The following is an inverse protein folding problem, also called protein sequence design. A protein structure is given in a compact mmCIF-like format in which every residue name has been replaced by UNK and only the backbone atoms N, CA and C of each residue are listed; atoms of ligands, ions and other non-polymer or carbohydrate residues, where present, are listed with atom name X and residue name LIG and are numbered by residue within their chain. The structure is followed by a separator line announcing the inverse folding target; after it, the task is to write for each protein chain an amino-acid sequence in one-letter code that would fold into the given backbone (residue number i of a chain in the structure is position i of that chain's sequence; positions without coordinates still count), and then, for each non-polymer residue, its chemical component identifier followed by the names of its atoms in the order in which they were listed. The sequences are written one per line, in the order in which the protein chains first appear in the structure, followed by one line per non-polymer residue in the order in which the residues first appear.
data_IF_644026839008
#
_entry.id   IF_644026839008
#
_cell.length_a   1.000
_cell.length_b   1.000
_cell.length_c   1.000
_cell.angle_alpha   90.00
_cell.angle_beta   90.00
_cell.angle_gamma   90.00
#
_symmetry.space_group_name_H-M   'P 1'
#
loop_
_entity.id
_entity.type
_entity.pdbx_description
1 polymer ?
#
# COMPACT_ATOMS: atom_id res chain seq x y z
N UNK A 1 26.43 -0.10 14.22
CA UNK A 1 27.16 -0.53 13.00
C UNK A 1 27.96 1.22 12.94
N UNK A 2 28.99 0.94 12.15
CA UNK A 2 29.97 1.84 11.78
C UNK A 2 29.66 2.02 10.27
N UNK A 3 30.25 3.53 9.95
CA UNK A 3 30.23 3.94 8.50
C UNK A 3 31.75 3.57 8.08
N UNK A 4 31.74 3.49 6.87
CA UNK A 4 32.78 3.50 5.74
C UNK A 4 33.03 4.78 5.47
N UNK A 5 34.25 5.07 5.78
CA UNK A 5 34.15 7.44 5.50
C UNK A 5 35.54 7.07 5.20
N UNK A 6 36.60 6.62 4.91
CA UNK A 6 37.34 5.85 3.78
C UNK A 6 37.51 6.23 1.89
N UNK A 7 38.54 6.56 1.06
CA UNK A 7 38.94 6.52 0.02
C UNK A 7 38.20 4.61 -0.74
N UNK A 8 38.89 3.80 0.29
CA UNK A 8 38.59 2.83 -0.31
C UNK A 8 37.34 2.07 0.58
N UNK A 9 36.51 1.44 -0.17
CA UNK A 9 35.01 0.67 -0.04
C UNK A 9 35.33 -0.52 0.19
N UNK A 10 35.41 -1.24 1.48
CA UNK A 10 35.19 -2.95 1.32
C UNK A 10 33.62 -3.52 1.06
N UNK A 11 33.91 -4.54 0.93
CA UNK A 11 32.38 -5.33 0.41
C UNK A 11 32.66 -6.88 0.76
N UNK A 12 32.21 -7.02 1.49
CA UNK A 12 32.20 -8.67 2.09
C UNK A 12 32.71 -8.95 3.43
N UNK A 13 32.81 -10.13 4.18
CA UNK A 13 33.14 -10.47 5.38
C UNK A 13 34.93 -10.32 5.55
N UNK A 14 35.69 -9.86 6.30
CA UNK A 14 37.05 -9.85 6.56
C UNK A 14 37.25 -10.22 8.17
N UNK A 15 37.77 -11.43 8.74
CA UNK A 15 37.25 -11.88 9.89
C UNK A 15 36.53 -11.53 10.56
N UNK A 16 35.82 -10.64 11.47
CA UNK A 16 34.40 -10.81 12.31
C UNK A 16 34.03 -9.25 12.16
N UNK A 17 34.32 -9.12 11.03
CA UNK A 17 33.93 -7.27 10.15
C UNK A 17 33.18 -7.38 8.97
N UNK A 18 31.76 -7.94 9.07
CA UNK A 18 31.00 -7.55 7.13
C UNK A 18 31.14 -6.48 7.22
N UNK A 19 31.53 -5.87 5.94
CA UNK A 19 31.12 -4.49 5.22
C UNK A 19 29.80 -4.88 3.85
N UNK A 20 29.15 -4.22 3.91
CA UNK A 20 27.85 -4.14 3.05
C UNK A 20 27.69 -2.37 2.67
N UNK A 21 27.03 -2.71 1.69
CA UNK A 21 26.17 -0.90 0.87
C UNK A 21 24.57 -1.49 1.46
N UNK A 22 24.22 -0.23 1.57
CA UNK A 22 22.56 0.38 1.40
C UNK A 22 22.15 1.03 0.60
N UNK A 23 21.16 0.89 -0.20
CA UNK A 23 20.64 1.64 -0.96
C UNK A 23 20.36 3.07 -0.70
N UNK A 24 19.96 3.44 0.69
CA UNK A 24 19.63 4.96 1.38
C UNK A 24 20.40 5.25 2.37
N UNK A 25 21.43 4.40 2.95
CA UNK A 25 22.30 4.20 3.81
C UNK A 25 24.12 4.55 3.73
N UNK A 26 24.51 4.24 2.61
CA UNK A 26 25.76 4.65 2.10
C UNK A 26 26.50 2.71 2.54
N UNK A 27 28.08 3.01 2.59
CA UNK A 27 28.67 1.47 3.64
C UNK A 27 28.89 1.66 4.56
N UNK A 28 28.72 0.69 5.37
CA UNK A 28 28.35 0.36 6.80
C UNK A 28 29.13 -0.89 6.60
N UNK A 29 30.01 -1.09 8.24
CA UNK A 29 30.36 -2.29 8.60
C UNK A 29 29.44 -2.93 10.08
N UNK A 30 29.45 -4.09 10.30
CA UNK A 30 29.20 -4.78 11.58
C UNK A 30 29.67 -5.86 11.89
N UNK A 31 29.64 -6.06 13.09
CA UNK A 31 30.46 -7.53 13.04
C UNK A 31 29.82 -8.90 12.25
N UNK A 32 31.03 -9.38 12.43
CA UNK A 32 30.67 -10.47 11.62
C UNK A 32 29.90 -11.77 12.67
N UNK A 33 28.95 -12.39 12.16
CA UNK A 33 28.49 -13.75 13.74
C UNK A 33 27.56 -12.47 13.80
N UNK A 34 26.94 -13.54 15.12
CA UNK A 34 25.56 -12.79 15.72
C UNK A 34 24.60 -13.49 15.10
N UNK A 35 23.66 -13.41 16.04
CA UNK A 35 22.49 -14.13 15.56
C UNK A 35 22.10 -15.84 16.35
N UNK A 36 20.95 -16.31 15.87
CA UNK A 36 20.67 -17.36 16.06
C UNK A 36 21.05 -18.57 15.03
N UNK A 37 21.81 -19.77 14.81
CA UNK A 37 22.07 -20.49 14.26
C UNK A 37 21.27 -21.81 13.76
N UNK A 38 20.68 -21.68 12.65
CA UNK A 38 19.60 -22.38 11.81
C UNK A 38 18.81 -23.86 12.75
N UNK A 39 19.87 -24.25 12.96
CA UNK A 39 20.00 -25.42 13.90
C UNK A 39 19.19 -25.02 15.70
N UNK A 40 19.77 -24.90 15.92
CA UNK A 40 19.01 -23.79 16.93
C UNK A 40 17.89 -22.99 16.95
N UNK A 41 17.42 -22.60 16.26
CA UNK A 41 16.21 -21.51 15.79
C UNK A 41 15.40 -23.00 15.39
N UNK A 42 15.27 -24.32 14.84
CA UNK A 42 14.72 -25.25 14.83
C UNK A 42 14.74 -26.31 15.73
N UNK A 43 15.38 -26.57 16.74
CA UNK A 43 15.62 -27.76 17.55
C UNK A 43 15.12 -26.93 19.32
N UNK A 44 15.93 -26.10 19.60
CA UNK A 44 15.86 -25.26 20.70
C UNK A 44 14.99 -24.60 21.50
N UNK A 45 14.07 -25.67 22.45
CA UNK A 45 12.88 -24.51 23.26
C UNK A 45 13.18 -23.50 23.61
N UNK A 46 13.97 -23.05 23.91
CA UNK A 46 14.59 -21.55 23.80
C UNK A 46 14.13 -20.46 22.72
N UNK A 47 13.72 -21.65 21.60
CA UNK A 47 13.50 -20.43 19.73
C UNK A 47 12.57 -20.88 20.11
N UNK A 48 11.76 -21.30 20.53
CA UNK A 48 9.84 -21.36 20.33
C UNK A 48 9.35 -19.94 19.80
N UNK A 49 9.75 -18.68 20.61
CA UNK A 49 9.57 -17.42 20.17
C UNK A 49 9.86 -17.08 19.05
N UNK A 50 10.73 -17.27 18.63
CA UNK A 50 11.61 -17.02 17.22
C UNK A 50 10.82 -17.36 16.30
N UNK A 51 10.47 -18.53 16.06
CA UNK A 51 10.17 -19.47 15.71
C UNK A 51 8.27 -18.60 14.64
N UNK A 52 7.64 -18.77 16.09
CA UNK A 52 6.34 -18.26 16.22
C UNK A 52 6.47 -16.84 15.60
N UNK A 53 7.02 -16.10 16.18
CA UNK A 53 7.15 -14.55 15.24
C UNK A 53 7.40 -14.85 13.68
N UNK A 54 8.42 -15.54 13.51
CA UNK A 54 8.84 -15.87 11.79
C UNK A 54 7.62 -16.60 10.99
N UNK A 55 6.74 -17.36 11.83
CA UNK A 55 5.72 -17.83 11.17
C UNK A 55 4.61 -16.41 10.97
N UNK A 56 4.43 -16.10 11.62
CA UNK A 56 3.63 -15.20 11.85
C UNK A 56 4.07 -13.70 10.58
N UNK A 57 5.34 -13.45 10.51
CA UNK A 57 5.66 -12.10 9.97
C UNK A 57 5.52 -13.00 8.61
N UNK A 58 6.25 -14.05 8.22
CA UNK A 58 5.93 -15.17 6.54
C UNK A 58 4.51 -14.62 6.10
N UNK A 59 3.70 -15.28 7.25
CA UNK A 59 2.17 -15.15 6.73
C UNK A 59 1.87 -13.64 6.36
N UNK A 60 2.08 -12.78 7.15
CA UNK A 60 1.58 -11.41 6.72
C UNK A 60 2.44 -10.58 5.60
N UNK A 61 3.91 -11.14 5.04
CA UNK A 61 4.52 -10.85 4.23
C UNK A 61 3.50 -11.88 2.87
N UNK A 62 3.44 -12.52 2.80
CA UNK A 62 2.34 -13.37 1.27
C UNK A 62 1.10 -12.59 1.38
N UNK A 63 0.00 -12.24 2.81
CA UNK A 63 -0.70 -11.46 2.25
C UNK A 63 -0.29 -9.59 1.83
N UNK A 64 0.15 -9.16 1.95
CA UNK A 64 1.28 -8.09 1.73
C UNK A 64 1.69 -7.85 0.15
N UNK A 65 2.39 -9.12 -0.20
CA UNK A 65 2.45 -9.40 -1.71
C UNK A 65 1.10 -9.79 -2.07
N UNK A 66 0.14 -10.43 -2.24
CA UNK A 66 -0.84 -10.27 -2.62
C UNK A 66 -1.61 -9.31 -2.89
N UNK A 67 -2.10 -8.93 -1.29
CA UNK A 67 -2.84 -7.44 -1.61
C UNK A 67 -2.23 -6.12 -2.16
N UNK A 68 -0.81 -6.46 -2.14
CA UNK A 68 -0.13 -5.66 -3.12
C UNK A 68 -0.27 -5.02 -4.80
N UNK A 69 -0.38 -6.87 -4.96
CA UNK A 69 -0.09 -7.05 -6.51
C UNK A 69 -2.14 -7.15 -6.43
N UNK A 70 -2.79 -7.35 -5.74
CA UNK A 70 -4.37 -6.98 -6.19
C UNK A 70 -4.59 -4.95 -6.51
N UNK A 71 -3.81 -4.34 -6.18
CA UNK A 71 -4.25 -3.40 -6.06
C UNK A 71 -2.76 -2.22 -7.49
N UNK A 72 -2.19 -3.49 -8.10
CA UNK A 72 -1.27 -3.03 -8.78
C UNK A 72 -1.53 -1.66 -9.70
N UNK A 73 -2.67 -1.93 -10.80
CA UNK A 73 -3.34 -0.44 -11.33
C UNK A 73 -3.28 0.74 -10.96
N UNK A 74 -3.34 0.97 -9.23
CA UNK A 74 -3.11 1.89 -8.27
C UNK A 74 -1.63 2.15 -7.98
N UNK A 75 -0.80 1.18 -7.78
CA UNK A 75 0.06 1.61 -6.98
C UNK A 75 1.52 1.28 -8.16
N UNK A 76 1.47 0.77 -8.91
CA UNK A 76 2.34 0.41 -10.04
C UNK A 76 3.06 2.10 -10.39
N UNK A 77 2.34 3.13 -10.10
CA UNK A 77 3.01 3.98 -11.29
C UNK A 77 4.03 4.96 -10.69
N UNK A 78 3.78 5.40 -9.50
CA UNK A 78 4.87 5.52 -8.31
C UNK A 78 6.06 4.43 -7.94
N UNK A 79 7.52 5.11 -7.81
CA UNK A 79 8.20 4.67 -7.11
C UNK A 79 8.25 4.67 -5.28
N UNK A 80 7.82 4.03 -4.62
CA UNK A 80 7.64 4.47 -3.09
C UNK A 80 8.84 3.30 -2.37
N UNK A 81 9.83 3.66 -1.90
CA UNK A 81 10.77 2.76 -0.99
C UNK A 81 10.17 2.22 -0.26
N UNK A 82 9.22 3.19 0.59
CA UNK A 82 9.05 3.04 1.83
C UNK A 82 7.60 2.06 2.05
N UNK A 83 6.87 2.65 0.97
CA UNK A 83 5.78 1.24 1.15
C UNK A 83 5.39 0.20 1.26
N UNK A 84 6.43 -0.72 1.17
CA UNK A 84 6.48 -2.03 1.12
C UNK A 84 6.56 -2.50 2.90
N UNK A 85 7.52 -1.12 3.53
CA UNK A 85 8.27 -1.62 4.83
C UNK A 85 6.21 -0.86 5.62
N UNK A 86 5.58 0.19 5.42
CA UNK A 86 4.68 0.57 5.72
C UNK A 86 3.52 -0.61 6.18
N UNK A 87 3.24 -0.80 4.57
CA UNK A 87 2.31 -2.20 4.28
C UNK A 87 2.70 -3.44 5.10
N UNK A 88 3.99 -3.76 5.79
CA UNK A 88 4.51 -4.82 6.48
C UNK A 88 4.06 -4.06 7.82
N UNK A 89 4.07 -3.52 8.33
CA UNK A 89 4.00 -2.51 9.86
C UNK A 89 2.37 -2.67 9.95
N UNK A 90 1.33 -2.51 9.04
CA UNK A 90 0.36 -2.21 8.72
C UNK A 90 -0.55 -4.04 9.20
N UNK A 91 -0.18 -4.51 8.71
CA UNK A 91 -0.23 -5.92 8.50
C UNK A 91 -0.18 -6.69 9.93
N UNK A 92 1.26 -6.32 10.24
CA UNK A 92 1.85 -7.20 11.24
C UNK A 92 0.83 -6.65 12.81
N UNK A 93 0.44 -5.30 12.63
CA UNK A 93 -0.81 -4.51 14.01
C UNK A 93 -1.90 -5.34 13.52
N UNK A 94 -2.59 -5.12 12.45
CA UNK A 94 -3.52 -5.78 12.49
C UNK A 94 -3.61 -7.22 12.67
N UNK A 95 -2.57 -7.60 12.86
CA UNK A 95 -2.52 -9.32 13.13
C UNK A 95 -2.60 -9.56 14.48
N UNK A 96 -1.95 -8.52 15.16
CA UNK A 96 -1.41 -8.58 16.78
C UNK A 96 -3.25 -8.25 17.16
N UNK A 97 -4.27 -8.00 16.42
CA UNK A 97 -5.43 -7.99 17.23
C UNK A 97 -6.09 -9.13 17.18
N UNK A 98 -5.58 -9.74 16.29
CA UNK A 98 -6.52 -11.57 16.25
C UNK A 98 -5.99 -12.02 17.58
N UNK A 99 -7.26 -12.32 18.49
CA UNK A 99 -7.93 -13.10 19.61
C UNK A 99 -8.13 -14.34 19.42
N UNK A 100 -8.12 -15.08 18.42
CA UNK A 100 -8.66 -16.36 18.17
C UNK A 100 -7.54 -17.19 18.10
N UNK A 101 -6.57 -16.42 17.21
CA UNK A 101 -5.41 -17.46 16.63
C UNK A 101 -4.37 -17.58 17.61
N UNK A 102 -3.80 -18.70 18.27
CA UNK A 102 -2.82 -18.87 19.17
C UNK A 102 -1.74 -18.19 18.37
N UNK A 103 -0.77 -18.01 19.54
CA UNK A 103 0.62 -17.34 18.83
C UNK A 103 1.59 -18.18 17.85
N UNK A 104 1.94 -17.48 16.89
CA UNK A 104 2.66 -18.29 15.68
C UNK A 104 1.33 -18.80 14.58
N UNK A 105 0.29 -18.64 15.35
CA UNK A 105 -0.76 -18.76 14.06
C UNK A 105 -1.69 -17.68 13.99
N UNK A 106 -1.84 -16.51 14.31
CA UNK A 106 -2.73 -14.97 14.12
C UNK A 106 -2.44 -14.96 12.98
N UNK A 107 -3.39 -14.39 12.60
CA UNK A 107 -3.45 -14.08 11.16
C UNK A 107 -4.52 -12.87 10.73
N UNK A 108 -3.96 -12.47 9.71
CA UNK A 108 -4.57 -10.86 9.38
C UNK A 108 -6.19 -10.62 9.02
N UNK A 109 -6.54 -11.90 8.54
CA UNK A 109 -7.73 -12.21 8.21
C UNK A 109 -9.05 -12.09 9.41
N UNK A 110 -8.15 -12.92 10.43
CA UNK A 110 -8.80 -12.88 11.57
C UNK A 110 -8.93 -11.56 12.82
N UNK A 111 -7.20 -10.47 12.04
CA UNK A 111 -7.75 -9.06 12.91
C UNK A 111 -8.06 -8.37 12.37
N UNK A 112 -8.56 -8.51 11.07
CA UNK A 112 -9.62 -7.85 10.37
C UNK A 112 -11.23 -7.77 10.79
N UNK A 113 -11.40 -9.23 10.89
CA UNK A 113 -12.63 -9.37 12.24
C UNK A 113 -13.27 -8.45 13.24
N UNK A 114 -11.72 -7.63 13.60
CA UNK A 114 -12.27 -6.57 14.57
C UNK A 114 -12.13 -5.52 14.04
N UNK A 115 -12.87 -4.64 14.77
CA UNK A 115 -13.43 -2.99 14.76
C UNK A 115 -12.22 -2.21 14.27
N UNK A 116 -11.11 -2.27 14.87
CA UNK A 116 -9.82 -1.70 15.51
C UNK A 116 -8.80 -2.24 13.91
N UNK A 117 -8.82 -3.62 13.63
CA UNK A 117 -8.06 -3.90 12.57
C UNK A 117 -8.98 -3.73 11.50
N UNK A 118 -10.42 -3.40 11.17
CA UNK A 118 -10.54 -2.49 9.72
C UNK A 118 -10.50 -1.25 10.10
N UNK A 119 -10.57 -0.39 11.15
CA UNK A 119 -10.54 0.88 11.16
C UNK A 119 -8.74 1.19 10.95
N UNK A 120 -7.33 0.36 10.90
CA UNK A 120 -6.21 0.50 10.75
C UNK A 120 -5.74 0.44 9.36
N UNK A 121 -6.83 -0.64 8.42
CA UNK A 121 -7.09 -0.50 6.95
C UNK A 121 -7.72 -0.06 6.61
N UNK A 122 -8.87 0.74 6.78
CA UNK A 122 -9.33 1.66 6.19
C UNK A 122 -8.66 3.52 6.35
N UNK A 123 -7.97 3.43 7.52
CA UNK A 123 -7.21 4.66 7.77
C UNK A 123 -5.71 4.27 6.85
N UNK A 124 -5.12 3.30 6.26
CA UNK A 124 -3.97 2.96 5.69
C UNK A 124 -3.74 4.16 4.30
N UNK A 125 -2.50 5.13 4.70
CA UNK A 125 -2.21 5.87 3.62
C UNK A 125 -1.67 5.22 2.48
N UNK A 126 -1.89 5.48 1.54
CA UNK A 126 -0.72 4.72 0.35
C UNK A 126 0.28 5.14 -0.05
N UNK A 127 -0.35 6.80 -0.39
CA UNK A 127 0.40 7.69 -0.40
C UNK A 127 0.80 9.04 0.50
N UNK A 128 1.66 8.59 1.59
CA UNK A 128 1.28 9.79 2.48
C UNK A 128 2.05 11.40 2.26
N UNK A 129 2.30 11.49 0.64
CA UNK A 129 3.03 12.64 0.42
C UNK A 129 2.08 13.65 -0.86
N UNK A 130 1.17 12.66 -1.03
CA UNK A 130 -0.58 13.08 -2.35
C UNK A 130 -1.36 12.51 -1.61
N UNK A 131 -2.73 13.26 -0.94
CA UNK A 131 -3.49 12.85 -0.33
C UNK A 131 -4.83 13.22 -1.67
N UNK A 132 -5.50 12.48 -1.98
CA UNK A 132 -6.93 12.67 -3.15
C UNK A 132 -7.69 13.60 -2.86
N UNK A 133 -8.15 13.18 -1.38
CA UNK A 133 -9.39 14.15 -0.90
C UNK A 133 -8.73 16.10 -0.87
N UNK A 134 -7.35 15.78 -0.68
CA UNK A 134 -6.73 16.94 0.04
C UNK A 134 -6.83 17.74 -1.86
N UNK A 135 -6.08 16.95 -2.42
CA UNK A 135 -5.47 17.44 -4.11
C UNK A 135 -6.98 17.97 -4.62
N UNK A 136 -8.26 17.02 -4.26
CA UNK A 136 -9.46 17.92 -4.86
C UNK A 136 -9.99 19.19 -4.38
N UNK A 137 -9.54 18.86 -3.02
CA UNK A 137 -10.55 20.24 -2.55
C UNK A 137 -11.76 19.99 -2.18
N UNK A 138 -12.55 18.60 -2.58
CA UNK A 138 -13.69 18.59 -2.40
C UNK A 138 -14.13 17.58 -1.63
N UNK A 139 -15.70 17.47 -1.39
CA UNK A 139 -16.10 16.81 -0.56
C UNK A 139 -16.26 15.24 -1.65
N UNK A 140 -15.82 14.25 -0.75
CA UNK A 140 -15.98 12.77 -1.58
C UNK A 140 -16.76 11.74 -0.86
N UNK A 141 -17.29 11.19 -1.05
CA UNK A 141 -18.46 10.01 -0.43
C UNK A 141 -18.89 8.81 -1.19
N UNK A 142 -18.55 7.59 -0.89
CA UNK A 142 -18.33 6.52 -1.16
C UNK A 142 -19.59 5.62 -0.81
N UNK A 143 -20.70 5.16 -1.14
CA UNK A 143 -21.73 4.30 -1.15
C UNK A 143 -21.39 2.83 -1.52
N UNK A 144 -21.36 2.16 -0.40
CA UNK A 144 -21.08 -0.18 -0.74
C UNK A 144 -22.49 -0.24 -1.47
N UNK A 145 -23.87 0.33 -0.97
CA UNK A 145 -24.76 0.01 -1.75
C UNK A 145 -25.52 0.40 -2.99
N UNK A 146 -24.53 1.76 -3.96
CA UNK A 146 -24.78 1.88 -4.91
C UNK A 146 -23.30 1.45 -5.64
N UNK A 147 -22.47 1.43 -4.91
CA UNK A 147 -20.98 1.15 -5.38
C UNK A 147 -20.40 2.33 -6.38
N UNK A 148 -20.86 3.29 -5.77
CA UNK A 148 -20.63 4.66 -6.24
C UNK A 148 -19.97 5.56 -5.45
N UNK A 149 -18.89 6.46 -6.45
CA UNK A 149 -18.61 7.77 -5.25
C UNK A 149 -18.78 8.42 -5.91
N UNK A 150 -19.41 9.71 -5.08
CA UNK A 150 -19.74 11.10 -5.49
C UNK A 150 -19.09 12.02 -4.84
N UNK A 151 -18.90 12.52 -5.86
CA UNK A 151 -17.19 14.05 -5.81
C UNK A 151 -18.76 14.63 -5.64
N UNK A 152 -18.54 15.90 -4.85
CA UNK A 152 -19.14 17.51 -4.54
C UNK A 152 -18.46 18.35 -4.15
N UNK A 153 -18.91 19.48 -4.43
CA UNK A 153 -18.05 20.96 -4.24
C UNK A 153 -16.92 21.18 -4.74
N UNK A 154 -16.49 20.64 -5.93
CA UNK A 154 -15.83 20.35 -6.79
C UNK A 154 -15.25 21.67 -7.62
N UNK A 155 -14.16 22.11 -7.62
CA UNK A 155 -13.60 23.61 -8.34
C UNK A 155 -11.94 23.06 -9.10
N UNK A 156 -11.80 22.72 -10.21
CA UNK A 156 -10.78 22.83 -10.78
C UNK A 156 -10.02 23.49 -10.75
N UNK A 157 -10.18 24.67 -10.19
CA UNK A 157 -9.14 26.08 -10.05
C UNK A 157 -8.60 26.00 -8.82
N UNK A 158 -9.16 24.95 -7.98
CA UNK A 158 -7.89 24.75 -6.51
C UNK A 158 -7.22 23.56 -6.56
N UNK A 159 -7.25 22.82 -7.64
CA UNK A 159 -6.46 21.73 -7.99
C UNK A 159 -4.84 22.70 -8.83
N UNK A 160 -3.96 21.29 -7.50
CA UNK A 160 -2.68 21.96 -8.16
C UNK A 160 -1.93 20.79 -8.86
N UNK A 161 -1.96 21.29 -10.49
CA UNK A 161 -1.51 20.53 -11.58
C UNK A 161 -0.47 20.75 -11.31
N UNK A 162 0.49 19.55 -11.79
CA UNK A 162 2.05 19.46 -11.58
C UNK A 162 2.58 20.36 -12.85
N UNK A 163 3.96 20.61 -13.37
CA UNK A 163 4.34 21.46 -14.47
C UNK A 163 3.78 20.86 -15.45
N UNK A 164 3.45 21.03 -16.70
CA UNK A 164 3.31 20.05 -17.93
C UNK A 164 2.48 19.30 -18.05
N UNK A 165 1.37 19.12 -16.89
CA UNK A 165 0.18 18.47 -16.87
C UNK A 165 -1.05 19.18 -17.50
N UNK A 166 -1.91 18.50 -18.34
CA UNK A 166 -2.99 19.33 -18.92
C UNK A 166 -4.18 18.75 -18.21
N UNK A 167 -4.34 17.58 -17.79
CA UNK A 167 -5.25 16.42 -17.24
C UNK A 167 -5.16 15.60 -15.81
N UNK A 168 -5.75 15.46 -15.88
CA UNK A 168 -6.02 14.43 -14.41
C UNK A 168 -7.09 13.85 -14.68
N UNK A 169 -6.98 12.58 -14.16
CA UNK A 169 -8.45 11.11 -13.98
C UNK A 169 -7.97 10.66 -12.90
N UNK A 170 -9.11 10.52 -13.04
CA UNK A 170 -9.89 9.75 -11.37
C UNK A 170 -10.21 8.60 -11.85
N UNK A 171 -9.77 7.48 -10.84
CA UNK A 171 -10.55 6.15 -11.07
C UNK A 171 -10.94 5.66 -10.04
N UNK A 172 -12.23 5.09 -9.50
CA UNK A 172 -12.38 4.32 -8.53
C UNK A 172 -12.82 2.63 -8.78
N UNK A 173 -11.96 2.21 -7.47
CA UNK A 173 -11.69 0.95 -7.90
C UNK A 173 -12.06 0.30 -6.77
N UNK A 174 -13.34 -1.10 -6.82
CA UNK A 174 -13.82 -1.65 -5.75
C UNK A 174 -13.13 -3.07 -5.34
N UNK A 175 -12.05 -3.16 -4.51
CA UNK A 175 -11.17 -4.64 -4.80
C UNK A 175 -12.03 -5.86 -3.21
N UNK A 176 -12.32 -6.84 -4.19
CA UNK A 176 -12.13 -8.24 -3.03
C UNK A 176 -11.17 -8.77 -2.77
N UNK A 177 -11.47 -9.11 -1.60
CA UNK A 177 -9.81 -9.68 -0.88
C UNK A 177 -10.12 -10.31 0.27
N UNK A 178 -10.14 -11.74 0.23
CA UNK A 178 -10.07 -12.89 0.84
C UNK A 178 -8.47 -12.89 1.49
N UNK A 179 -8.66 -12.03 2.86
CA UNK A 179 -7.12 -12.54 3.44
C UNK A 179 -6.69 -13.90 3.90
N UNK A 180 -7.71 -14.46 3.96
CA UNK A 180 -7.24 -16.20 4.30
C UNK A 180 -6.77 -16.83 3.54
N UNK A 181 -7.52 -16.87 2.38
CA UNK A 181 -7.17 -17.66 0.97
C UNK A 181 -6.39 -16.75 0.30
N UNK A 182 -6.22 -15.73 0.51
CA UNK A 182 -5.41 -14.63 -1.21
C UNK A 182 -5.74 -14.58 -2.02
N UNK A 183 -6.96 -15.02 -2.02
CA UNK A 183 -8.55 -14.48 -3.72
C UNK A 183 -8.50 -13.52 -3.66
N UNK A 184 -8.62 -12.64 -4.86
CA UNK A 184 -8.88 -11.50 -4.90
C UNK A 184 -9.50 -10.78 -6.21
N UNK A 185 -10.10 -9.97 -6.51
CA UNK A 185 -10.90 -9.24 -7.65
C UNK A 185 -10.70 -8.19 -7.91
N UNK A 186 -10.31 -7.32 -8.45
CA UNK A 186 -10.26 -5.91 -8.35
C UNK A 186 -10.76 -5.54 -9.61
N UNK A 187 -12.42 -4.86 -9.69
CA UNK A 187 -13.22 -3.87 -10.35
C UNK A 187 -12.51 -2.44 -10.26
N UNK A 188 -13.02 -1.78 -11.35
CA UNK A 188 -12.38 -0.61 -11.93
C UNK A 188 -13.48 0.97 -12.62
N UNK A 189 -13.49 1.29 -12.29
CA UNK A 189 -14.32 2.25 -13.57
C UNK A 189 -13.36 2.63 -14.67
N UNK A 190 -13.96 2.94 -15.54
CA UNK A 190 -13.22 3.66 -16.49
C UNK A 190 -12.57 5.32 -15.65
N UNK A 191 -11.44 5.66 -16.67
CA UNK A 191 -10.99 6.63 -15.98
C UNK A 191 -11.75 7.85 -16.50
N UNK A 192 -11.73 8.93 -15.62
CA UNK A 192 -12.90 9.91 -15.55
C UNK A 192 -11.69 11.04 -15.71
N UNK A 193 -11.28 11.61 -16.73
CA UNK A 193 -10.04 12.50 -17.19
C UNK A 193 -10.90 14.09 -17.31
N UNK A 194 -10.12 14.73 -16.44
CA UNK A 194 -10.90 16.49 -15.76
C UNK A 194 -9.59 17.37 -16.70
N UNK A 195 -10.08 18.20 -17.67
CA UNK A 195 -9.14 19.29 -17.97
C UNK A 195 -9.17 20.42 -17.12
N UNK A 196 -8.26 21.40 -17.73
CA UNK A 196 -7.69 22.71 -16.75
C UNK A 196 -9.45 23.49 -17.20
N UNK A 197 -10.18 23.27 -17.63
CA UNK A 197 -11.12 23.91 -17.99
C UNK A 197 -12.61 23.91 -17.60
N UNK A 198 -12.35 22.18 -16.45
CA UNK A 198 -13.54 21.28 -16.25
C UNK A 198 -14.12 22.71 -15.41
N UNK A 199 -16.06 22.41 -15.89
CA UNK A 199 -17.04 23.38 -14.90
C UNK A 199 -17.88 22.74 -14.09
N UNK A 200 -18.03 21.50 -14.48
CA UNK A 200 -19.03 20.69 -13.30
C UNK A 200 -18.37 20.79 -11.81
N UNK A 201 -19.49 21.31 -11.13
CA UNK A 201 -18.89 20.98 -9.32
C UNK A 201 -19.16 19.94 -9.09
N UNK A 202 -20.04 18.93 -9.84
CA UNK A 202 -20.38 17.39 -8.95
C UNK A 202 -20.43 16.35 -10.00
N UNK A 203 -20.18 15.42 -9.80
CA UNK A 203 -19.77 14.10 -10.48
C UNK A 203 -19.74 13.21 -9.92
N UNK A 204 -19.70 11.63 -10.53
CA UNK A 204 -19.77 10.46 -9.91
C UNK A 204 -18.93 9.21 -10.41
N UNK A 205 -18.73 8.29 -9.97
CA UNK A 205 -17.92 7.42 -10.39
C UNK A 205 -18.88 6.02 -9.71
N UNK A 206 -18.58 5.09 -10.35
CA UNK A 206 -19.52 3.54 -10.68
C UNK A 206 -18.46 2.53 -10.97
N UNK A 207 -18.71 1.38 -10.13
CA UNK A 207 -18.02 0.20 -10.50
C UNK A 207 -19.18 -0.83 -10.67
N UNK A 208 -18.70 -1.91 -11.40
CA UNK A 208 -19.77 -3.26 -11.20
C UNK A 208 -19.14 -3.93 -9.92
N UNK A 209 -20.62 -4.94 -9.69
CA UNK A 209 -19.71 -5.99 -8.39
C UNK A 209 -19.22 -7.02 -8.84
N UNK A 210 -18.29 -7.61 -8.34
CA UNK A 210 -17.63 -8.50 -7.85
C UNK A 210 -18.42 -9.73 -7.96
N UNK A 211 -18.45 -10.52 -8.44
CA UNK A 211 -19.18 -12.20 -7.82
C UNK A 211 -18.06 -12.88 -6.97
N UNK A 212 -17.65 -12.02 -6.01
CA UNK A 212 -16.78 -13.17 -4.91
C UNK A 212 -16.64 -12.31 -3.47
N UNK A 213 -16.52 -13.55 -3.07
CA UNK A 213 -17.21 -13.53 -1.40
C UNK A 213 -15.58 -13.01 -0.86
N UNK A 214 -15.51 -11.89 0.42
CA UNK A 214 -14.63 -11.06 0.39
C UNK A 214 -14.69 -9.81 1.48
N UNK A 215 -13.91 -9.34 2.07
CA UNK A 215 -14.07 -7.85 2.42
C UNK A 215 -13.82 -7.26 1.21
N UNK A 216 -14.43 -5.96 1.15
CA UNK A 216 -14.50 -5.02 0.11
C UNK A 216 -13.66 -3.65 0.35
N UNK A 217 -13.11 -3.30 -0.12
CA UNK A 217 -12.39 -1.94 0.15
C UNK A 217 -12.32 -1.22 -1.28
N UNK A 218 -13.07 -0.06 -0.94
CA UNK A 218 -12.94 1.07 -2.19
C UNK A 218 -11.42 2.09 -2.40
N UNK A 219 -10.88 1.95 -2.93
CA UNK A 219 -9.71 2.90 -3.38
C UNK A 219 -10.42 4.19 -4.33
N UNK A 220 -9.96 4.75 -4.32
CA UNK A 220 -10.01 5.92 -5.08
C UNK A 220 -8.59 6.55 -5.89
N UNK A 221 -8.17 6.36 -6.92
CA UNK A 221 -6.84 6.74 -7.47
C UNK A 221 -6.60 8.10 -8.14
N UNK A 222 -5.81 8.97 -8.11
CA UNK A 222 -5.70 10.10 -8.82
C UNK A 222 -4.58 10.07 -9.70
N UNK A 223 -4.66 10.25 -11.03
CA UNK A 223 -3.12 10.63 -11.72
C UNK A 223 -3.34 11.72 -12.64
N UNK A 224 -2.07 12.37 -13.17
CA UNK A 224 -1.64 13.59 -13.87
C UNK A 224 -1.77 13.09 -15.29
N UNK A 225 -1.87 13.55 -16.23
CA UNK A 225 -1.20 13.42 -17.26
C UNK A 225 -0.97 14.85 -18.47
N UNK A 226 0.00 14.83 -19.07
CA UNK A 226 -0.02 15.64 -20.51
C UNK A 226 -0.39 14.93 -21.51
N UNK A 227 -1.56 15.62 -22.26
CA UNK A 227 -2.00 15.89 -23.46
C UNK A 227 -1.21 16.60 -24.81
N UNK A 228 -0.26 15.13 -25.87
CA UNK A 228 0.69 15.96 -26.93
C UNK A 228 -0.69 15.08 -27.79
N UNK A 229 -1.17 15.94 -28.74
CA UNK A 229 -2.10 15.29 -29.80
C UNK A 229 -3.32 14.23 -29.84
N UNK A 230 -3.78 14.14 -28.52
CA UNK A 230 -4.77 13.38 -28.56
C UNK A 230 -4.27 12.06 -27.15
N UNK A 231 -2.99 12.08 -26.85
CA UNK A 231 -2.05 11.19 -26.55
C UNK A 231 -1.62 11.16 -25.04
N UNK A 232 -2.59 10.58 -24.63
CA UNK A 232 -2.21 10.93 -22.76
C UNK A 232 -0.90 10.37 -22.75
N UNK A 233 0.21 11.36 -21.86
CA UNK A 233 1.14 10.42 -20.92
C UNK A 233 1.34 10.74 -19.44
N UNK A 234 1.67 9.91 -19.44
CA UNK A 234 1.23 9.59 -17.12
C UNK A 234 2.69 10.05 -17.07
N UNK A 235 1.92 11.13 -15.98
CA UNK A 235 3.34 11.58 -15.13
C UNK A 235 3.43 10.61 -13.73
N UNK A 236 4.61 10.58 -13.60
CA UNK A 236 5.27 9.66 -12.77
C UNK A 236 5.22 10.04 -10.70
N UNK A 237 5.01 11.30 -11.14
CA UNK A 237 4.88 12.17 -9.75
C UNK A 237 3.52 12.40 -9.47
N UNK A 238 3.25 12.80 -8.33
CA UNK A 238 2.11 13.74 -7.96
C UNK A 238 0.49 12.48 -7.95
N UNK A 239 0.90 11.49 -8.03
CA UNK A 239 -0.05 10.20 -8.12
C UNK A 239 -0.28 9.87 -6.85
N UNK A 240 -1.67 9.85 -6.53
CA UNK A 240 -2.24 9.66 -5.45
C UNK A 240 -3.31 8.44 -5.15
N UNK A 241 -3.43 7.50 -4.28
CA UNK A 241 -4.44 6.64 -4.20
C UNK A 241 -4.93 6.48 -2.52
N UNK A 242 -6.08 6.95 -2.30
CA UNK A 242 -6.56 6.65 -1.33
C UNK A 242 -7.95 5.46 -1.06
N UNK A 243 -8.21 5.28 0.48
CA UNK A 243 -8.94 4.36 1.08
C UNK A 243 -9.90 5.06 1.00
N UNK A 244 -11.03 4.64 0.39
CA UNK A 244 -12.70 5.56 0.61
C UNK A 244 -13.47 4.84 1.85
N UNK A 245 -13.25 3.55 1.57
CA UNK A 245 -14.19 2.59 2.58
C UNK A 245 -13.58 1.17 2.95
N UNK A 246 -13.99 0.49 4.03
CA UNK A 246 -13.72 -1.18 4.17
C UNK A 246 -15.01 -1.97 4.46
N UNK A 247 -15.97 -2.83 3.80
CA UNK A 247 -16.95 -3.53 4.50
C UNK A 247 -16.80 -5.05 4.26
N UNK A 248 -17.43 -5.25 5.19
CA UNK A 248 -17.28 -7.14 5.08
C UNK A 248 -18.80 -7.60 3.89
#
# INVERSE_FOLDING_TARGET
MAKQIGIIRLKGTIGDTNFYSTPNGGDLARSAGGGFKSNDIKKKDSMVRVRENASEFGTCSKVKKAFRISLAPFLCVRKDGLLHGRMMTLFTMIKSMDRVGLRGKRTVGNGLATPLGMDLLRNFEFTPACNVIDTLGASVNYDFGTRSCGITNFDVRHVSFPSGATHMALSLGLLHFDFNALNYKLMMSAPFYIDKTYGESSFELSVEEPEIAGLHIAVLGLKFYQDVKGTYYLFKSANAVEVLGVEV
#
